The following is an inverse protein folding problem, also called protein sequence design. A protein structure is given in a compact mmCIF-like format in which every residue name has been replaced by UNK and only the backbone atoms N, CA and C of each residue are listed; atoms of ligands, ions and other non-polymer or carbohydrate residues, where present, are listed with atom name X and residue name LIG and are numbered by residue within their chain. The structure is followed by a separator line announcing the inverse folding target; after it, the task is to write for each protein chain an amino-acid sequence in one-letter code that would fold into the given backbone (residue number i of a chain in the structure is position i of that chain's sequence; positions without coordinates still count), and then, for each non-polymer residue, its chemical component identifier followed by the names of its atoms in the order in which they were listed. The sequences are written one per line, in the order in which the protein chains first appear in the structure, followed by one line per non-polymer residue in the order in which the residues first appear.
data_IF_373217472671
#
_entry.id   IF_373217472671
#
_cell.length_a   1.000
_cell.length_b   1.000
_cell.length_c   1.000
_cell.angle_alpha   90.00
_cell.angle_beta   90.00
_cell.angle_gamma   90.00
#
_symmetry.space_group_name_H-M   'P 1'
#
loop_
_entity.id
_entity.type
_entity.pdbx_description
1 polymer ?
#
# COMPACT_ATOMS: atom_id res chain seq x y z
N UNK A 1 14.83 -1.64 8.14
CA UNK A 1 13.45 -1.06 8.98
C UNK A 1 12.85 0.02 8.31
N UNK A 2 12.01 0.44 8.74
CA UNK A 2 11.15 1.44 8.06
C UNK A 2 9.92 2.07 9.08
N UNK A 3 9.63 3.34 8.95
CA UNK A 3 8.37 3.97 9.58
C UNK A 3 7.90 4.58 8.38
N UNK A 4 6.68 4.63 8.44
CA UNK A 4 5.72 5.36 7.25
C UNK A 4 4.26 6.08 7.96
N UNK A 5 4.04 7.15 7.79
CA UNK A 5 2.99 7.85 8.36
C UNK A 5 2.09 7.64 7.24
N UNK A 6 0.76 7.61 7.48
CA UNK A 6 -0.28 7.93 6.44
C UNK A 6 -1.30 8.67 7.20
N UNK A 7 -2.14 9.74 6.21
CA UNK A 7 -2.86 10.37 6.26
C UNK A 7 -3.98 10.01 4.88
N UNK A 8 -4.86 9.36 5.07
CA UNK A 8 -5.86 8.74 4.19
C UNK A 8 -6.84 10.23 3.50
N UNK A 9 -7.29 11.09 4.29
CA UNK A 9 -7.90 11.83 4.46
C UNK A 9 -7.57 13.11 3.06
N UNK A 10 -6.09 13.25 3.87
CA UNK A 10 -5.02 14.24 2.77
C UNK A 10 -3.88 13.87 1.30
N UNK A 11 -4.58 12.35 1.86
CA UNK A 11 -3.82 11.44 0.70
C UNK A 11 -2.48 11.90 0.60
N UNK A 12 -1.55 12.14 2.11
CA UNK A 12 0.17 12.30 2.21
C UNK A 12 0.67 11.35 2.80
N UNK A 13 1.91 10.75 2.42
CA UNK A 13 2.38 9.54 2.93
C UNK A 13 3.85 10.63 3.11
N UNK A 14 4.15 9.81 4.12
CA UNK A 14 5.79 10.47 4.69
C UNK A 14 6.63 9.11 4.99
N UNK A 15 7.65 8.76 4.49
CA UNK A 15 8.04 7.32 4.77
C UNK A 15 9.66 7.44 4.84
N UNK A 16 10.12 6.93 6.00
CA UNK A 16 11.59 6.69 6.12
C UNK A 16 12.29 5.23 6.17
N UNK A 17 12.72 5.08 5.42
CA UNK A 17 13.71 4.00 5.48
C UNK A 17 15.35 3.80 6.14
N UNK A 18 15.45 3.36 6.84
CA UNK A 18 16.68 3.18 7.61
C UNK A 18 17.70 1.76 7.97
N UNK A 19 18.54 1.73 8.47
CA UNK A 19 19.19 0.68 8.68
C UNK A 19 18.56 0.16 10.10
N UNK A 20 19.21 -0.97 10.79
CA UNK A 20 19.34 -1.23 12.05
C UNK A 20 19.40 -0.39 12.79
N UNK A 21 21.25 0.01 12.82
CA UNK A 21 21.54 0.86 13.45
C UNK A 21 21.40 2.19 13.22
N UNK A 22 19.98 2.80 12.68
CA UNK A 22 19.49 4.05 12.64
C UNK A 22 19.63 4.83 11.31
N UNK A 23 20.80 4.32 10.43
CA UNK A 23 21.37 5.24 9.27
C UNK A 23 20.15 5.57 8.78
N UNK A 24 19.75 6.99 8.46
CA UNK A 24 18.92 7.08 7.20
C UNK A 24 18.86 7.14 5.73
N UNK A 25 18.23 5.54 5.27
CA UNK A 25 18.72 5.45 3.74
C UNK A 25 18.14 5.91 2.49
N UNK A 26 16.73 6.53 3.02
CA UNK A 26 15.42 7.24 2.20
C UNK A 26 14.51 7.74 3.56
N UNK A 27 14.71 9.37 3.23
CA UNK A 27 13.85 9.94 3.53
C UNK A 27 12.77 10.88 2.84
N UNK A 28 11.16 10.26 2.29
CA UNK A 28 10.61 11.04 0.80
C UNK A 28 9.43 11.17 1.65
N UNK A 29 8.84 12.03 0.95
CA UNK A 29 7.14 11.79 1.27
C UNK A 29 6.12 12.39 0.05
N UNK A 30 5.72 12.24 0.34
CA UNK A 30 4.19 12.48 -0.70
C UNK A 30 3.05 13.37 -0.64
N UNK A 31 2.90 14.87 -1.26
CA UNK A 31 1.74 15.17 -1.07
C UNK A 31 1.94 16.09 -2.91
N UNK A 32 0.97 15.44 -3.58
CA UNK A 32 0.51 15.42 -4.94
C UNK A 32 1.80 14.90 -5.75
N UNK A 33 2.80 15.39 -4.87
CA UNK A 33 4.15 14.78 -5.67
C UNK A 33 4.90 14.13 -5.03
N UNK A 34 5.81 13.58 -5.03
CA UNK A 34 7.29 12.82 -4.72
C UNK A 34 7.81 13.85 -4.36
N UNK A 35 8.42 13.99 -3.14
CA UNK A 35 10.08 14.71 -2.84
C UNK A 35 10.85 13.92 -2.05
N UNK A 36 12.11 13.81 -2.44
CA UNK A 36 13.07 13.68 -1.62
C UNK A 36 13.71 14.47 -0.72
N UNK A 37 13.77 14.06 0.62
CA UNK A 37 14.34 15.04 1.41
C UNK A 37 15.75 14.67 1.79
N UNK A 38 16.24 13.39 1.87
CA UNK A 38 17.35 12.54 2.01
C UNK A 38 17.51 11.10 1.07
N UNK A 39 18.54 10.61 0.30
CA UNK A 39 18.66 9.22 -0.21
C UNK A 39 20.02 9.35 0.08
N UNK A 40 20.34 8.31 -0.16
CA UNK A 40 21.34 7.17 -0.60
C UNK A 40 21.66 6.67 -1.12
N UNK A 41 22.52 6.07 -2.61
CA UNK A 41 22.46 4.95 -3.38
C UNK A 41 22.46 3.93 -3.13
N UNK A 42 21.82 3.16 -3.58
CA UNK A 42 21.08 3.57 -4.87
C UNK A 42 19.51 4.08 -4.20
N UNK A 43 19.20 4.52 -2.95
CA UNK A 43 17.50 5.21 -2.63
C UNK A 43 17.60 6.35 -3.06
N UNK A 44 18.52 6.94 -3.30
CA UNK A 44 18.24 8.67 -4.01
C UNK A 44 17.88 9.02 -5.27
N UNK A 45 17.17 7.43 -6.21
CA UNK A 45 16.58 8.00 -7.35
C UNK A 45 15.00 8.39 -7.26
N UNK A 46 14.87 9.22 -7.49
CA UNK A 46 13.19 9.95 -8.22
C UNK A 46 12.15 8.62 -8.38
N UNK A 47 12.83 8.38 -9.30
CA UNK A 47 11.87 7.10 -10.23
C UNK A 47 11.69 5.78 -8.96
N UNK A 48 12.63 5.38 -8.14
CA UNK A 48 12.82 4.67 -6.78
C UNK A 48 12.03 5.13 -6.04
N UNK A 49 11.88 6.41 -5.68
CA UNK A 49 10.85 6.47 -4.64
C UNK A 49 9.18 7.28 -5.29
N UNK A 50 9.18 7.35 -6.41
CA UNK A 50 7.61 7.13 -6.70
C UNK A 50 7.54 6.09 -7.05
N UNK A 51 8.15 4.71 -7.23
CA UNK A 51 7.54 3.46 -7.41
C UNK A 51 7.00 2.81 -5.98
N UNK A 52 8.23 3.43 -4.74
CA UNK A 52 7.59 2.90 -3.58
C UNK A 52 6.36 3.74 -2.88
N UNK A 53 6.58 5.09 -3.67
CA UNK A 53 5.20 5.65 -3.30
C UNK A 53 3.79 5.20 -3.99
N UNK A 54 3.91 4.63 -4.91
CA UNK A 54 2.78 4.13 -5.59
C UNK A 54 2.58 2.85 -5.29
N UNK A 55 3.26 2.06 -4.29
CA UNK A 55 3.30 0.99 -3.86
C UNK A 55 2.24 1.32 -2.65
N UNK A 56 3.01 2.19 -1.82
CA UNK A 56 2.18 2.46 -0.62
C UNK A 56 0.62 2.86 -1.21
N UNK A 57 0.69 3.76 -2.03
CA UNK A 57 -0.75 4.22 -2.13
C UNK A 57 -1.83 3.04 -2.67
N UNK A 58 -0.98 2.03 -3.75
CA UNK A 58 -2.09 1.41 -3.75
C UNK A 58 -2.07 0.15 -2.62
N UNK A 59 -1.64 0.12 -1.71
CA UNK A 59 -1.72 -0.68 -0.40
C UNK A 59 -3.17 -0.13 0.62
N UNK A 60 -2.56 1.16 0.73
CA UNK A 60 -3.72 1.78 2.05
C UNK A 60 -4.69 3.03 1.55
N UNK A 61 -4.09 3.51 0.22
CA UNK A 61 -5.12 4.47 -0.10
C UNK A 61 -6.52 3.53 -1.25
N UNK A 62 -7.96 4.51 -0.79
CA UNK A 62 -9.05 3.92 -1.54
C UNK A 62 -8.22 4.38 -3.03
N UNK A 63 -8.64 3.33 -4.21
CA UNK A 63 -8.32 3.36 -5.35
C UNK A 63 -9.18 4.89 -5.99
N UNK A 64 -8.11 5.85 -6.71
CA UNK A 64 -8.41 6.73 -7.33
C UNK A 64 -8.91 7.01 -8.92
N UNK A 65 -9.65 5.43 -9.08
CA UNK A 65 -10.41 5.24 -10.05
C UNK A 65 -12.11 4.89 -10.00
N UNK A 66 -13.13 5.02 -10.87
CA UNK A 66 -14.29 4.94 -10.71
C UNK A 66 -14.43 3.44 -10.63
N UNK A 67 -15.31 3.23 -9.15
CA UNK A 67 -16.15 1.49 -9.25
C UNK A 67 -17.20 1.47 -10.27
N UNK A 68 -16.45 0.49 -11.39
CA UNK A 68 -17.50 0.19 -12.16
C UNK A 68 -18.57 -1.61 -11.76
N UNK A 69 -17.80 -2.30 -10.44
CA UNK A 69 -18.44 -3.33 -10.75
C UNK A 69 -18.19 -3.54 -9.03
N UNK A 70 -19.08 -4.24 -8.23
CA UNK A 70 -19.17 -4.92 -6.99
C UNK A 70 -20.19 -6.11 -6.75
N UNK A 71 -19.90 -6.96 -6.30
CA UNK A 71 -19.92 -8.47 -5.99
C UNK A 71 -19.69 -9.59 -4.68
N UNK A 72 -20.39 -10.00 -4.90
CA UNK A 72 -19.44 -11.23 -4.07
C UNK A 72 -19.31 -12.91 -4.63
N UNK A 73 -17.93 -13.36 -4.35
CA UNK A 73 -17.28 -14.66 -5.01
C UNK A 73 -18.15 -15.75 -4.05
N UNK A 74 -18.08 -16.82 -4.60
CA UNK A 74 -18.80 -18.23 -4.26
C UNK A 74 -17.82 -18.62 -3.33
N UNK A 75 -16.81 -17.93 -2.33
CA UNK A 75 -15.62 -18.00 -1.07
C UNK A 75 -16.67 -17.28 -0.14
N UNK A 76 -17.87 -16.26 -0.46
CA UNK A 76 -17.90 -15.15 0.61
C UNK A 76 -17.05 -13.62 0.40
N UNK A 77 -16.14 -13.98 -0.30
CA UNK A 77 -15.55 -12.77 -0.49
C UNK A 77 -15.99 -11.44 -1.09
N UNK A 78 -16.05 -10.19 -0.87
CA UNK A 78 -16.65 -9.22 -1.28
C UNK A 78 -15.49 -8.44 -2.22
N UNK A 79 -15.87 -8.31 -3.91
CA UNK A 79 -14.44 -7.83 -4.51
C UNK A 79 -15.37 -6.38 -5.06
N UNK A 80 -14.81 -5.32 -4.89
CA UNK A 80 -14.60 -4.12 -5.58
C UNK A 80 -14.12 -4.24 -6.68
N UNK A 81 -14.49 -3.87 -8.23
CA UNK A 81 -13.51 -3.44 -9.13
C UNK A 81 -13.37 -2.14 -9.77
N UNK A 82 -12.32 -1.34 -9.91
CA UNK A 82 -12.38 0.04 -10.25
C UNK A 82 -11.52 0.02 -11.61
N UNK A 83 -11.82 1.34 -12.18
CA UNK A 83 -11.04 1.44 -13.71
C UNK A 83 -10.63 2.89 -13.81
N UNK A 84 -9.62 2.99 -14.28
CA UNK A 84 -8.95 4.32 -14.17
C UNK A 84 -9.28 5.20 -15.63
N UNK A 85 -9.07 6.19 -15.28
CA UNK A 85 -8.83 7.32 -17.56
C UNK A 85 -8.20 6.23 -18.51
N UNK A 86 -6.64 5.57 -17.65
CA UNK A 86 -6.02 4.74 -18.78
C UNK A 86 -6.36 3.59 -19.24
N UNK A 87 -7.45 3.15 -18.63
CA UNK A 87 -7.85 1.90 -18.87
C UNK A 87 -7.30 0.64 -18.01
N UNK A 88 -6.66 0.99 -17.13
CA UNK A 88 -6.49 -0.03 -15.98
C UNK A 88 -7.13 -0.18 -15.05
N UNK A 89 -7.04 -1.31 -14.46
CA UNK A 89 -8.36 -2.15 -13.78
C UNK A 89 -7.65 -2.71 -12.36
N UNK A 90 -8.07 -2.16 -11.15
CA UNK A 90 -7.69 -2.87 -9.62
C UNK A 90 -9.03 -3.45 -9.38
N UNK A 91 -8.87 -4.66 -8.37
CA UNK A 91 -9.88 -5.50 -7.77
C UNK A 91 -9.39 -5.48 -6.62
N UNK A 92 -10.26 -5.26 -5.52
CA UNK A 92 -10.10 -4.91 -4.25
C UNK A 92 -10.78 -6.14 -3.65
N UNK A 93 -10.64 -6.90 -3.17
CA UNK A 93 -11.03 -8.40 -2.34
C UNK A 93 -10.80 -8.40 -0.84
N UNK A 94 -12.06 -8.58 -0.17
CA UNK A 94 -12.35 -8.35 0.99
C UNK A 94 -12.94 -9.40 2.21
N UNK A 95 -12.39 -10.24 2.69
CA UNK A 95 -12.56 -11.39 3.53
C UNK A 95 -13.10 -11.04 4.42
N UNK A 96 -13.33 -12.25 5.52
CA UNK A 96 -13.68 -11.26 6.88
C UNK A 96 -12.25 -11.69 7.67
N UNK A 97 -13.07 -10.40 8.27
CA UNK A 97 -11.97 -9.88 9.28
C UNK A 97 -10.75 -8.94 8.92
N UNK A 98 -9.29 -8.76 8.47
CA UNK A 98 -8.44 -7.74 8.34
C UNK A 98 -7.91 -8.58 6.95
N UNK A 99 -8.07 -9.86 6.08
CA UNK A 99 -7.59 -10.31 5.23
C UNK A 99 -7.97 -9.64 4.21
N UNK A 100 -7.46 -9.07 3.57
CA UNK A 100 -7.39 -8.52 2.03
C UNK A 100 -6.41 -8.77 1.00
N UNK A 101 -6.54 -8.72 -0.46
CA UNK A 101 -6.28 -8.53 -1.78
C UNK A 101 -6.30 -7.64 -2.79
N UNK A 102 -5.29 -7.00 -3.26
CA UNK A 102 -5.32 -6.28 -4.41
C UNK A 102 -4.74 -6.87 -5.73
N UNK A 103 -5.30 -7.03 -6.52
CA UNK A 103 -5.07 -7.53 -8.06
C UNK A 103 -5.04 -5.73 -8.99
N UNK A 104 -4.21 -5.67 -9.76
CA UNK A 104 -3.91 -4.36 -10.54
C UNK A 104 -3.56 -4.92 -11.85
N UNK A 105 -4.40 -4.27 -12.80
CA UNK A 105 -4.50 -4.77 -14.19
C UNK A 105 -4.03 -3.79 -14.89
N UNK A 106 -2.73 -4.11 -16.07
CA UNK A 106 -3.00 -2.77 -17.28
C UNK A 106 -4.30 -3.16 -18.01
N UNK A 107 -3.76 -2.32 -19.38
CA UNK A 107 -5.19 -1.77 -20.21
C UNK A 107 -4.97 -2.63 -21.42
N UNK A 108 -4.32 -4.41 -21.32
CA UNK A 108 -4.12 -5.15 -21.81
C UNK A 108 -4.59 -6.55 -20.70
N UNK A 109 -5.47 -6.22 -19.65
CA UNK A 109 -6.05 -7.23 -18.69
C UNK A 109 -4.72 -8.07 -18.35
N UNK A 110 -3.58 -7.90 -18.09
CA UNK A 110 -2.92 -8.64 -17.72
C UNK A 110 -2.33 -8.19 -16.36
N UNK A 111 -2.04 -9.05 -15.16
CA UNK A 111 -1.80 -9.20 -13.72
C UNK A 111 -0.45 -8.00 -13.42
N UNK A 112 -0.04 -7.03 -13.49
CA UNK A 112 1.05 -5.93 -13.18
C UNK A 112 1.53 -6.51 -11.79
N UNK A 113 0.58 -6.17 -10.25
CA UNK A 113 0.66 -6.36 -9.36
C UNK A 113 -0.21 -6.96 -8.72
N UNK A 114 0.14 -7.51 -7.45
CA UNK A 114 -0.35 -8.25 -6.22
C UNK A 114 -0.12 -8.08 -5.30
N UNK A 115 -1.37 -7.06 -4.12
CA UNK A 115 -0.88 -7.06 -2.61
C UNK A 115 -1.89 -8.22 -2.06
N UNK A 116 -0.85 -8.72 -0.91
CA UNK A 116 -1.72 -9.73 0.07
C UNK A 116 -2.11 -9.20 0.90
N UNK A 117 -2.62 -9.20 2.03
CA UNK A 117 -2.75 -8.42 3.47
C UNK A 117 -3.93 -9.90 4.25
N UNK A 118 -2.70 -9.65 5.42
CA UNK A 118 -3.32 -10.41 6.47
C UNK A 118 -2.85 -11.00 8.36
N UNK A 119 -3.09 -11.93 8.50
CA UNK A 119 -2.71 -11.77 9.99
C UNK A 119 -3.14 -11.26 10.84
N UNK A 120 -3.89 -10.32 11.17
CA UNK A 120 -4.93 -9.26 12.34
C UNK A 120 -3.74 -9.05 13.45
N UNK A 121 -3.13 -7.84 13.31
CA UNK A 121 -3.00 -7.52 14.61
C UNK A 121 -3.77 -6.59 15.62
N UNK A 122 -4.37 -6.02 16.64
CA UNK A 122 -4.73 -5.37 16.78
C UNK A 122 -3.89 -3.92 17.21
N UNK A 123 -5.05 -2.86 17.13
CA UNK A 123 -4.17 -1.39 16.92
C UNK A 123 -4.38 -1.40 18.42
N UNK A 124 -3.11 -0.32 19.21
CA UNK A 124 -3.24 -0.03 20.11
C UNK A 124 -3.98 1.43 20.31
N UNK A 125 -4.98 1.61 21.27
CA UNK A 125 -5.74 2.98 21.43
C UNK A 125 -6.62 2.83 20.86
N UNK A 126 -6.84 1.52 20.09
CA UNK A 126 -8.50 1.81 19.13
C UNK A 126 -9.98 1.52 20.28
N UNK A 127 -10.71 2.04 20.43
CA UNK A 127 -11.71 1.53 21.07
C UNK A 127 -12.89 0.70 20.30
N UNK A 128 -12.68 0.07 18.54
CA UNK A 128 -13.43 -0.76 18.09
C UNK A 128 -11.75 -1.93 17.40
N UNK A 129 -12.64 -2.84 17.48
CA UNK A 129 -11.63 -4.14 17.06
C UNK A 129 -11.32 -4.02 15.58
N UNK A 130 -10.25 -2.96 15.22
CA UNK A 130 -10.02 -3.03 13.58
C UNK A 130 -8.61 -3.53 14.31
N UNK A 131 -8.69 -4.91 13.34
CA UNK A 131 -7.71 -5.34 12.94
C UNK A 131 -6.74 -4.63 11.86
N UNK A 132 -5.44 -4.36 12.29
CA UNK A 132 -4.70 -4.37 10.90
C UNK A 132 -3.53 -5.25 10.84
N UNK A 133 -3.15 -5.79 9.46
CA UNK A 133 -2.86 -6.54 8.78
C UNK A 133 -1.62 -6.86 9.49
N UNK A 134 -0.86 -7.43 9.84
CA UNK A 134 0.32 -8.06 10.18
C UNK A 134 1.31 -8.17 9.46
N UNK A 135 1.01 -8.49 8.04
CA UNK A 135 1.73 -9.12 7.26
C UNK A 135 1.37 -8.35 6.12
N UNK A 136 2.34 -8.04 4.92
CA UNK A 136 1.99 -7.38 3.87
C UNK A 136 2.52 -8.09 2.68
N UNK A 137 2.14 -8.72 1.98
CA UNK A 137 3.18 -9.16 0.99
C UNK A 137 2.44 -8.33 -0.60
N UNK A 138 3.69 -8.05 -1.49
CA UNK A 138 3.28 -7.06 -2.74
C UNK A 138 4.03 -8.00 -3.90
N UNK A 139 4.27 -8.39 -4.56
CA UNK A 139 4.38 -8.85 -6.02
C UNK A 139 4.35 -8.24 -7.42
N UNK A 140 5.32 -7.68 -7.97
CA UNK A 140 5.17 -7.03 -9.04
C UNK A 140 6.07 -7.88 -9.98
N UNK A 141 4.24 -8.03 -11.31
CA UNK A 141 4.99 -8.65 -12.53
C UNK A 141 5.43 -7.48 -13.82
N UNK A 142 6.34 -8.28 -14.34
CA UNK A 142 6.79 -7.54 -15.35
C UNK A 142 8.40 -7.30 -15.95
N UNK A 143 8.55 -6.35 -16.81
CA UNK A 143 10.11 -6.14 -16.78
C UNK A 143 11.20 -5.86 -15.73
N UNK A 144 10.03 -5.10 -14.39
CA UNK A 144 10.82 -4.75 -13.15
C UNK A 144 10.27 -5.70 -12.20
N UNK A 145 10.46 -7.19 -12.25
CA UNK A 145 10.07 -8.18 -11.08
C UNK A 145 10.68 -7.68 -9.49
N UNK A 146 9.92 -7.97 -8.69
CA UNK A 146 9.95 -7.48 -7.18
C UNK A 146 9.14 -8.37 -6.62
N UNK A 147 9.51 -9.00 -5.52
CA UNK A 147 8.58 -9.05 -4.37
C UNK A 147 9.21 -8.33 -3.05
N UNK A 148 8.08 -7.87 -2.35
CA UNK A 148 8.79 -7.48 -0.73
C UNK A 148 7.57 -8.03 0.04
N UNK A 149 7.96 -8.44 1.67
CA UNK A 149 7.00 -8.84 2.39
C UNK A 149 7.24 -7.51 3.48
N UNK A 150 6.46 -7.22 4.33
CA UNK A 150 6.37 -6.47 4.82
C UNK A 150 5.85 -7.14 6.61
N UNK A 151 6.64 -7.00 7.35
CA UNK A 151 5.90 -7.35 8.61
C UNK A 151 5.78 -6.32 9.47
N UNK A 152 4.31 -5.90 10.08
CA UNK A 152 4.00 -4.84 10.82
C UNK A 152 4.53 -4.97 12.32
N UNK A 153 5.89 -4.38 12.27
CA UNK A 153 5.84 -4.40 14.22
C UNK A 153 5.17 -3.67 14.89
N UNK A 154 4.73 -2.86 14.40
CA UNK A 154 3.86 -1.56 15.69
C UNK A 154 2.89 -0.94 14.70
N UNK A 155 1.40 -0.75 14.71
CA UNK A 155 0.65 0.47 14.04
C UNK A 155 0.39 1.46 15.61
N UNK A 156 0.03 2.49 15.34
CA UNK A 156 -0.85 3.86 16.03
C UNK A 156 -1.22 4.86 15.04
N UNK A 157 -2.97 4.95 15.95
CA UNK A 157 -3.08 5.87 15.30
C UNK A 157 -2.71 7.16 15.88
N UNK A 158 -2.50 8.19 14.89
CA UNK A 158 -2.12 9.64 15.46
C UNK A 158 -3.53 10.11 15.34
N UNK A 159 -3.37 11.26 16.76
CA UNK A 159 -4.46 12.05 16.94
C UNK A 159 -3.69 13.80 16.40
N UNK A 160 -5.00 14.32 15.58
CA UNK A 160 -4.76 15.40 15.89
C UNK A 160 -5.09 16.23 16.73
N UNK A 161 -4.21 17.15 17.51
CA UNK A 161 -4.63 18.14 18.81
C UNK A 161 -4.99 19.13 18.12
#
# INVERSE_FOLDING_TARGET
MGITVISSEERKIKSVIMTIEGFVLLDAYYDQKVVINRGIPPFDSIDFARSMMDDIKLMFFKPEAGLIESGMSGDGSHICRYKNAAGGVIDVITNSGCDWEIRKYNQGGNLIKTVKAGHCKKVLGSPKKIGFPGKIELASRGINRYALAFELKEAKRLIKD
#
